data_IF_968438647992
#
_entry.id   IF_968438647992
#
_cell.length_a   1.000
_cell.length_b   1.000
_cell.length_c   1.000
_cell.angle_alpha   90.00
_cell.angle_beta   90.00
_cell.angle_gamma   90.00
#
_symmetry.space_group_name_H-M   'P 1'
#
loop_
_entity.id
_entity.type
_entity.pdbx_description
1 polymer ?
#
# COMPACT_ATOMS: atom_id res chain seq x y z
N UNK A 1 -20.22 -10.62 -4.43
CA UNK A 1 -20.52 -11.95 -5.23
C UNK A 1 -19.85 -13.34 -4.07
N UNK A 2 -18.77 -13.21 -3.50
CA UNK A 2 -18.67 -14.08 -2.62
C UNK A 2 -19.71 -14.27 -1.56
N UNK A 3 -20.41 -13.03 -1.03
CA UNK A 3 -21.40 -13.47 -0.29
C UNK A 3 -22.83 -13.98 -0.78
N UNK A 4 -23.02 -14.02 -2.09
CA UNK A 4 -23.89 -14.22 -3.09
C UNK A 4 -23.44 -15.71 -3.18
N UNK A 5 -22.35 -16.46 -3.19
CA UNK A 5 -22.24 -17.44 -3.45
C UNK A 5 -22.33 -18.27 -2.11
N UNK A 6 -21.82 -17.61 -1.12
CA UNK A 6 -22.16 -18.48 0.50
C UNK A 6 -23.81 -18.13 1.05
N UNK A 7 -24.72 -17.16 0.34
CA UNK A 7 -25.88 -16.94 0.90
C UNK A 7 -26.77 -17.94 -0.34
N UNK A 8 -26.15 -18.35 -1.27
CA UNK A 8 -27.01 -19.84 -1.97
C UNK A 8 -27.13 -20.81 -1.40
N UNK A 9 -25.80 -21.48 -0.06
CA UNK A 9 -25.87 -22.51 0.78
C UNK A 9 -26.64 -22.69 1.91
N UNK A 10 -27.24 -21.35 2.09
CA UNK A 10 -28.37 -20.91 3.52
C UNK A 10 -29.44 -20.64 2.59
N UNK A 11 -30.67 -21.18 3.84
CA UNK A 11 -31.86 -21.04 3.66
C UNK A 11 -32.64 -19.74 2.86
N UNK A 12 -31.72 -19.19 2.27
CA UNK A 12 -31.53 -17.96 1.52
C UNK A 12 -32.16 -17.71 0.19
N UNK A 13 -32.26 -19.11 -0.79
CA UNK A 13 -32.54 -19.19 -1.73
C UNK A 13 -33.81 -18.96 -2.59
N UNK A 14 -34.90 -18.34 -1.57
CA UNK A 14 -35.55 -18.12 -1.91
C UNK A 14 -35.85 -16.84 -1.98
N UNK A 15 -34.79 -15.94 -2.35
CA UNK A 15 -35.42 -14.08 -2.05
C UNK A 15 -34.87 -13.81 -3.68
N UNK A 16 -33.62 -14.53 -4.24
CA UNK A 16 -33.26 -13.67 -5.28
C UNK A 16 -33.56 -13.88 -6.69
N UNK A 17 -34.33 -14.79 -7.07
CA UNK A 17 -35.20 -15.04 -8.14
C UNK A 17 -36.60 -14.01 -8.56
N UNK A 18 -36.10 -12.81 -9.03
CA UNK A 18 -37.12 -12.72 -9.83
C UNK A 18 -38.19 -13.29 -10.60
N UNK A 19 -39.18 -12.56 -10.21
CA UNK A 19 -40.32 -13.48 -10.83
C UNK A 19 -40.24 -13.27 -12.63
N UNK A 20 -39.70 -12.66 -13.08
CA UNK A 20 -39.40 -12.27 -14.75
C UNK A 20 -38.05 -13.07 -15.03
N UNK A 21 -37.64 -14.41 -14.22
CA UNK A 21 -36.66 -15.46 -14.81
C UNK A 21 -37.80 -16.44 -14.81
N UNK A 22 -39.24 -16.66 -14.93
CA UNK A 22 -40.04 -17.20 -15.38
C UNK A 22 -40.40 -17.60 -16.74
N UNK A 23 -40.37 -16.42 -17.28
CA UNK A 23 -40.47 -16.08 -18.87
C UNK A 23 -39.42 -16.00 -19.52
N UNK A 24 -37.83 -16.02 -19.22
CA UNK A 24 -36.59 -16.05 -19.74
C UNK A 24 -36.51 -17.12 -20.22
N UNK A 25 -36.39 -17.22 -21.86
CA UNK A 25 -35.46 -18.59 -22.50
C UNK A 25 -34.58 -18.96 -21.85
N UNK A 26 -34.32 -19.45 -20.68
CA UNK A 26 -33.04 -20.55 -19.80
C UNK A 26 -32.51 -20.98 -20.70
N UNK A 27 -31.41 -20.67 -20.64
CA UNK A 27 -29.83 -21.35 -21.52
C UNK A 27 -30.07 -22.70 -21.11
N UNK A 28 -29.29 -23.62 -22.09
CA UNK A 28 -28.64 -24.72 -21.15
C UNK A 28 -28.05 -24.99 -20.01
N UNK A 29 -27.28 -23.59 -19.53
CA UNK A 29 -26.55 -23.16 -18.19
C UNK A 29 -27.51 -22.88 -17.31
N UNK A 30 -28.82 -22.36 -17.57
CA UNK A 30 -29.93 -21.60 -16.70
C UNK A 30 -30.41 -22.86 -16.24
N UNK A 31 -30.70 -23.82 -16.73
CA UNK A 31 -31.18 -25.06 -16.49
C UNK A 31 -30.47 -26.24 -15.70
N UNK A 32 -29.35 -26.21 -15.86
CA UNK A 32 -28.27 -26.87 -15.04
C UNK A 32 -28.01 -26.02 -13.55
N UNK A 33 -28.16 -24.54 -13.18
CA UNK A 33 -27.79 -23.97 -12.57
C UNK A 33 -29.07 -24.56 -11.66
N UNK A 34 -30.22 -24.42 -12.17
CA UNK A 34 -31.74 -24.29 -11.67
C UNK A 34 -31.94 -26.14 -10.77
N UNK A 35 -31.36 -26.77 -12.09
CA UNK A 35 -31.51 -28.07 -11.39
C UNK A 35 -30.56 -28.45 -10.44
N UNK A 36 -29.42 -27.53 -9.99
CA UNK A 36 -28.62 -27.91 -8.89
C UNK A 36 -28.87 -27.19 -8.17
N UNK A 37 -30.10 -26.07 -7.99
CA UNK A 37 -30.79 -25.51 -7.01
C UNK A 37 -31.73 -26.04 -6.37
N UNK A 38 -32.65 -26.99 -7.15
CA UNK A 38 -33.81 -27.58 -7.04
C UNK A 38 -33.29 -29.30 -6.50
N UNK A 39 -32.14 -29.55 -6.66
CA UNK A 39 -31.44 -30.84 -6.08
C UNK A 39 -30.83 -30.65 -4.09
N UNK A 40 -30.03 -29.09 -3.89
CA UNK A 40 -29.91 -29.09 -3.02
C UNK A 40 -31.15 -29.49 -2.03
N UNK A 41 -30.73 -30.38 -0.86
CA UNK A 41 -31.49 -30.62 0.44
C UNK A 41 -31.87 -29.18 0.97
N UNK A 42 -33.82 -28.98 1.48
CA UNK A 42 -34.01 -27.89 2.35
C UNK A 42 -33.23 -27.91 3.68
N UNK A 43 -32.67 -29.01 3.84
CA UNK A 43 -32.57 -28.85 5.65
C UNK A 43 -31.03 -28.02 5.69
N UNK A 44 -30.80 -27.78 7.16
CA UNK A 44 -29.59 -27.35 7.48
C UNK A 44 -27.90 -27.90 7.28
N UNK A 45 -26.96 -28.05 6.41
CA UNK A 45 -26.00 -28.52 6.00
C UNK A 45 -25.49 -28.31 7.09
N UNK A 46 -24.34 -29.60 7.54
CA UNK A 46 -23.37 -29.16 8.38
C UNK A 46 -21.95 -28.41 7.79
N UNK A 47 -21.29 -27.44 8.59
CA UNK A 47 -20.28 -27.40 7.70
C UNK A 47 -18.69 -28.42 8.51
N UNK A 48 -18.08 -27.94 7.21
CA UNK A 48 -16.72 -29.50 7.73
C UNK A 48 -15.89 -27.93 8.02
N UNK A 49 -15.57 -28.69 9.19
CA UNK A 49 -14.49 -27.92 9.83
C UNK A 49 -13.00 -27.90 9.60
N UNK A 50 -12.48 -26.94 9.74
CA UNK A 50 -10.61 -26.96 9.50
C UNK A 50 -10.41 -26.54 7.77
N UNK A 51 -11.54 -26.21 7.32
CA UNK A 51 -11.32 -25.55 5.76
C UNK A 51 -11.00 -24.16 6.26
N UNK A 52 -10.39 -23.22 5.07
CA UNK A 52 -10.19 -22.18 4.89
C UNK A 52 -11.98 -21.71 4.47
N UNK A 53 -12.03 -20.47 5.00
CA UNK A 53 -13.22 -19.84 4.77
C UNK A 53 -13.81 -19.36 3.17
N UNK A 54 -13.08 -19.47 2.65
CA UNK A 54 -12.57 -18.93 0.72
C UNK A 54 -13.48 -20.99 -0.08
N UNK A 55 -13.50 -21.70 0.83
CA UNK A 55 -13.60 -22.57 0.28
C UNK A 55 -14.91 -23.75 1.25
N UNK A 56 -16.18 -22.87 1.72
CA UNK A 56 -16.74 -23.90 2.48
C UNK A 56 -17.60 -24.58 2.13
N UNK A 57 -17.32 -25.91 2.81
CA UNK A 57 -18.46 -27.35 2.08
C UNK A 57 -19.35 -27.64 3.31
N UNK A 58 -20.58 -27.61 2.46
CA UNK A 58 -21.80 -28.22 3.51
C UNK A 58 -21.70 -29.63 3.35
N UNK A 59 -22.22 -30.53 4.33
CA UNK A 59 -22.44 -31.79 3.98
C UNK A 59 -23.79 -32.34 4.45
N UNK A 60 -24.90 -32.70 3.86
CA UNK A 60 -26.16 -33.36 3.94
C UNK A 60 -26.61 -34.02 3.81
N UNK A 61 -27.13 -34.85 4.93
CA UNK A 61 -28.13 -36.46 4.67
C UNK A 61 -29.38 -36.54 4.34
N UNK A 62 -29.83 -37.26 2.96
CA UNK A 62 -31.02 -37.68 2.83
C UNK A 62 -31.09 -38.79 2.35
N UNK A 63 -32.31 -39.90 3.18
CA UNK A 63 -32.66 -40.68 1.99
C UNK A 63 -30.99 -42.06 1.48
N UNK A 64 -30.08 -42.33 2.63
CA UNK A 64 -29.49 -43.09 2.53
C UNK A 64 -28.08 -42.48 1.43
N UNK A 65 -28.13 -40.62 0.95
CA UNK A 65 -27.33 -40.09 0.13
C UNK A 65 -27.27 -39.29 0.75
N UNK A 66 -25.55 -39.08 0.47
CA UNK A 66 -24.58 -38.00 0.95
C UNK A 66 -24.74 -37.04 -0.15
N UNK A 67 -24.69 -35.53 0.16
CA UNK A 67 -24.46 -34.63 -0.65
C UNK A 67 -23.63 -33.89 -0.19
N UNK A 68 -22.54 -33.19 -1.08
CA UNK A 68 -21.79 -31.55 -0.94
C UNK A 68 -21.89 -30.78 -1.75
N UNK A 69 -22.18 -29.78 -0.79
CA UNK A 69 -22.09 -28.45 -1.90
C UNK A 69 -20.23 -27.76 -1.16
N UNK A 70 -19.91 -27.57 -2.24
CA UNK A 70 -18.06 -27.51 -2.80
C UNK A 70 -18.00 -25.72 -3.17
N UNK A 71 -17.66 -24.88 -2.61
CA UNK A 71 -17.98 -23.25 -2.87
C UNK A 71 -16.26 -23.43 -3.30
N UNK A 72 -16.00 -22.44 -4.24
CA UNK A 72 -14.82 -21.37 -4.37
C UNK A 72 -15.15 -20.06 -4.31
N UNK A 73 -14.69 -19.15 -3.38
CA UNK A 73 -14.89 -18.03 -3.45
C UNK A 73 -13.72 -17.55 -3.66
N UNK A 74 -12.89 -17.99 -4.27
CA UNK A 74 -11.62 -17.11 -4.57
C UNK A 74 -11.63 -17.20 -6.49
N UNK A 75 -10.74 -16.72 -7.05
CA UNK A 75 -10.25 -16.37 -8.71
C UNK A 75 -9.64 -17.38 -8.98
N UNK A 76 -8.93 -18.28 -7.80
CA UNK A 76 -7.88 -19.37 -8.30
C UNK A 76 -8.94 -20.89 -8.44
N UNK A 77 -8.27 -21.31 -9.46
CA UNK A 77 -8.95 -22.65 -9.43
C UNK A 77 -8.37 -23.44 -8.34
N UNK A 78 -8.65 -24.55 -8.04
CA UNK A 78 -8.03 -25.44 -6.97
C UNK A 78 -8.84 -26.84 -6.97
N UNK A 79 -8.33 -27.76 -6.10
CA UNK A 79 -8.52 -28.95 -5.79
C UNK A 79 -8.78 -29.17 -4.67
N UNK A 80 -10.04 -29.50 -3.98
CA UNK A 80 -10.68 -30.57 -2.82
C UNK A 80 -10.33 -31.68 -2.85
N UNK A 81 -9.57 -32.01 -1.85
CA UNK A 81 -9.31 -33.12 -1.10
C UNK A 81 -10.10 -33.62 0.04
N UNK A 82 -11.43 -33.90 0.36
CA UNK A 82 -11.68 -34.76 0.93
C UNK A 82 -12.32 -35.93 1.78
N UNK A 83 -11.12 -36.23 3.27
CA UNK A 83 -11.65 -37.45 3.48
C UNK A 83 -12.74 -37.63 4.15
N UNK A 84 -13.25 -38.83 3.51
CA UNK A 84 -14.52 -39.29 4.08
C UNK A 84 -14.61 -40.62 5.40
N UNK A 85 -15.13 -40.67 6.17
CA UNK A 85 -15.13 -41.17 7.37
C UNK A 85 -15.68 -42.90 6.75
N UNK A 86 -15.80 -43.80 5.51
CA UNK A 86 -16.19 -44.74 4.97
C UNK A 86 -16.02 -44.71 3.18
N UNK A 87 -15.62 -46.18 2.94
CA UNK A 87 -15.89 -45.86 1.31
C UNK A 87 -17.13 -45.62 0.57
N UNK A 88 -17.02 -44.64 -0.13
CA UNK A 88 -17.96 -44.67 -1.36
C UNK A 88 -17.79 -45.42 -2.37
N UNK A 89 -18.82 -45.39 -2.91
CA UNK A 89 -18.84 -46.49 -4.10
C UNK A 89 -18.57 -45.51 -5.25
N UNK A 90 -19.56 -44.58 -5.41
CA UNK A 90 -19.49 -44.02 -6.37
C UNK A 90 -20.08 -42.00 -6.41
N UNK A 91 -19.26 -41.28 -6.76
CA UNK A 91 -19.42 -40.04 -6.65
C UNK A 91 -19.97 -39.51 -7.89
N UNK A 92 -21.32 -38.72 -8.05
CA UNK A 92 -21.57 -37.90 -8.94
C UNK A 92 -21.79 -36.17 -8.74
N UNK A 93 -21.46 -35.07 -9.55
CA UNK A 93 -21.51 -33.89 -9.47
C UNK A 93 -22.97 -33.91 -10.21
N UNK A 94 -23.59 -33.24 -9.44
CA UNK A 94 -25.23 -33.32 -9.99
C UNK A 94 -25.68 -32.60 -10.91
N UNK A 95 -24.78 -31.20 -11.17
CA UNK A 95 -24.81 -30.24 -12.22
C UNK A 95 -24.50 -30.78 -13.56
N UNK A 96 -23.48 -31.10 -13.40
CA UNK A 96 -22.85 -31.62 -14.85
C UNK A 96 -22.92 -33.26 -14.77
N UNK A 97 -23.39 -33.96 -14.14
CA UNK A 97 -23.82 -35.21 -14.18
C UNK A 97 -22.23 -36.66 -14.49
N UNK A 98 -21.43 -35.55 -14.22
CA UNK A 98 -19.78 -36.03 -14.43
C UNK A 98 -19.83 -37.53 -13.31
N UNK A 99 -19.04 -38.28 -13.07
CA UNK A 99 -18.30 -38.90 -11.87
C UNK A 99 -16.98 -38.11 -11.68
N UNK A 100 -17.40 -38.33 -10.32
CA UNK A 100 -16.29 -37.64 -9.22
C UNK A 100 -15.02 -38.71 -9.07
N UNK A 101 -13.80 -38.09 -8.98
CA UNK A 101 -12.64 -39.09 -9.02
C UNK A 101 -12.60 -39.35 -7.24
N UNK A 102 -12.68 -40.67 -6.90
CA UNK A 102 -12.78 -41.64 -5.53
C UNK A 102 -11.45 -42.16 -5.62
N UNK A 103 -10.98 -42.01 -4.77
CA UNK A 103 -10.12 -43.13 -4.12
C UNK A 103 -10.24 -43.53 -3.04
N UNK A 104 -9.53 -44.86 -2.06
CA UNK A 104 -9.99 -44.99 -0.58
C UNK A 104 -10.05 -44.27 0.41
N UNK A 105 -11.36 -43.80 0.62
CA UNK A 105 -11.85 -43.14 1.47
C UNK A 105 -12.07 -41.40 1.02
N UNK A 106 -11.42 -41.09 -0.02
CA UNK A 106 -11.06 -39.78 -0.51
C UNK A 106 -11.96 -39.25 -1.57
N UNK A 107 -12.41 -38.25 -1.82
CA UNK A 107 -13.07 -37.19 -2.68
C UNK A 107 -12.79 -36.35 -3.33
N UNK A 108 -11.89 -36.46 -4.84
CA UNK A 108 -11.40 -35.00 -5.49
C UNK A 108 -12.13 -34.53 -6.07
N UNK A 109 -12.26 -33.11 -5.69
CA UNK A 109 -13.22 -32.35 -6.41
C UNK A 109 -12.24 -31.06 -7.23
N UNK A 110 -12.36 -31.00 -8.44
CA UNK A 110 -11.62 -29.81 -9.13
C UNK A 110 -12.93 -29.09 -9.00
N UNK A 111 -12.43 -27.20 -8.63
CA UNK A 111 -13.23 -26.32 -8.33
C UNK A 111 -12.64 -25.18 -9.15
N UNK A 112 -13.41 -24.56 -10.26
CA UNK A 112 -13.29 -23.05 -10.94
C UNK A 112 -13.19 -22.22 -9.61
N UNK A 113 -12.75 -21.04 -10.76
CA UNK A 113 -12.92 -19.65 -9.92
C UNK A 113 -14.53 -19.57 -9.69
N UNK A 114 -15.14 -18.78 -8.35
CA UNK A 114 -16.07 -18.67 -8.07
C UNK A 114 -16.93 -19.83 -8.41
N UNK A 115 -16.89 -20.88 -8.24
CA UNK A 115 -17.62 -21.89 -8.29
C UNK A 115 -18.32 -22.39 -7.53
N UNK A 116 -19.44 -23.15 -7.61
CA UNK A 116 -20.06 -24.13 -6.87
C UNK A 116 -20.72 -25.80 -7.53
N UNK A 117 -20.23 -26.26 -6.44
CA UNK A 117 -20.46 -27.98 -7.08
C UNK A 117 -21.05 -28.45 -6.25
N UNK A 118 -21.86 -29.07 -6.29
CA UNK A 118 -23.22 -30.30 -5.62
C UNK A 118 -22.57 -31.53 -6.01
N UNK A 119 -22.37 -32.69 -5.10
CA UNK A 119 -21.83 -33.32 -5.40
C UNK A 119 -22.87 -34.55 -4.55
N UNK A 120 -23.22 -35.63 -5.03
CA UNK A 120 -23.95 -36.41 -4.18
C UNK A 120 -22.89 -38.11 -4.37
N UNK A 121 -22.51 -38.38 -2.94
CA UNK A 121 -22.02 -39.72 -2.60
C UNK A 121 -22.97 -40.32 -2.40
N UNK A 122 -22.76 -41.71 -2.96
CA UNK A 122 -23.16 -43.12 -2.93
C UNK A 122 -22.57 -44.32 -1.74
N UNK A 123 -23.15 -44.05 -1.00
CA UNK A 123 -22.57 -45.17 -0.09
C UNK A 123 -23.42 -46.18 0.75
N UNK A 124 -22.97 -47.20 1.46
CA UNK A 124 -24.31 -48.34 2.28
C UNK A 124 -24.47 -47.77 3.48
N UNK A 125 -24.15 -46.58 4.33
CA UNK A 125 -24.77 -45.11 5.09
C UNK A 125 -24.88 -44.49 5.10
N UNK A 126 -24.79 -43.01 5.81
CA UNK A 126 -24.79 -41.46 5.81
C UNK A 126 -23.02 -41.50 5.79
N UNK A 127 -22.44 -41.07 5.31
CA UNK A 127 -21.05 -40.41 5.12
C UNK A 127 -20.63 -38.87 5.86
N UNK A 128 -19.71 -39.30 6.80
CA UNK A 128 -19.38 -38.05 6.93
C UNK A 128 -17.78 -37.66 6.53
N UNK A 129 -17.24 -36.28 6.45
CA UNK A 129 -16.29 -35.32 6.17
C UNK A 129 -15.21 -34.91 7.21
N UNK A 130 -14.37 -35.84 7.35
CA UNK A 130 -13.37 -36.04 8.94
C UNK A 130 -12.48 -35.05 8.12
N UNK A 131 -11.81 -34.80 7.43
CA UNK A 131 -10.69 -33.25 7.29
C UNK A 131 -10.91 -33.20 5.34
N UNK A 132 -10.68 -32.04 5.00
CA UNK A 132 -10.38 -31.53 3.68
C UNK A 132 -9.36 -30.57 3.68
N UNK A 133 -8.48 -31.27 2.19
CA UNK A 133 -6.89 -29.61 1.91
C UNK A 133 -7.60 -29.54 0.95
N UNK A 134 -6.78 -28.09 0.69
CA UNK A 134 -7.22 -27.53 -0.75
C UNK A 134 -5.84 -27.59 -1.29
N UNK A 135 -5.68 -28.21 -2.78
CA UNK A 135 -4.19 -27.81 -3.40
C UNK A 135 -4.87 -26.68 -4.44
N UNK A 136 -3.70 -26.10 -4.71
CA UNK A 136 -3.76 -24.79 -6.11
C UNK A 136 -2.86 -25.81 -6.70
N UNK A 137 -2.82 -25.04 -7.94
CA UNK A 137 -1.54 -25.21 -9.38
C UNK A 137 -0.13 -24.92 -8.77
N UNK A 138 0.58 -25.34 -8.81
CA UNK A 138 2.25 -25.13 -8.93
C UNK A 138 2.30 -23.78 -9.52
N UNK A 139 1.72 -23.39 -10.74
CA UNK A 139 1.55 -22.70 -11.39
C UNK A 139 1.23 -21.21 -10.57
N UNK A 140 -0.05 -21.55 -10.14
CA UNK A 140 -0.57 -20.14 -9.30
C UNK A 140 -0.23 -20.14 -8.15
N UNK A 141 0.72 -21.00 -7.34
CA UNK A 141 1.57 -20.57 -5.85
C UNK A 141 2.34 -19.73 -6.54
N UNK A 142 3.22 -20.04 -7.88
CA UNK A 142 3.87 -19.18 -7.83
C UNK A 142 4.10 -18.10 -8.17
N UNK A 143 2.69 -17.86 -9.15
CA UNK A 143 2.30 -16.37 -9.48
C UNK A 143 1.85 -15.54 -7.98
N UNK A 144 2.27 -16.05 -7.19
CA UNK A 144 1.38 -15.52 -6.07
C UNK A 144 2.55 -14.93 -5.09
N UNK A 145 3.42 -16.21 -4.93
CA UNK A 145 4.22 -15.87 -4.73
C UNK A 145 5.26 -14.78 -4.99
N UNK A 146 5.42 -14.42 -6.63
CA UNK A 146 5.53 -13.37 -7.66
C UNK A 146 5.47 -12.48 -7.13
N UNK A 147 3.70 -12.29 -6.90
CA UNK A 147 3.14 -11.22 -6.51
C UNK A 147 3.58 -10.44 -4.96
N UNK A 148 3.59 -11.41 -4.44
CA UNK A 148 3.94 -11.28 -2.83
C UNK A 148 5.57 -10.22 -2.47
N UNK A 149 6.15 -11.05 -3.28
CA UNK A 149 8.07 -10.45 -3.72
C UNK A 149 7.92 -9.24 -4.60
N UNK A 150 7.16 -9.11 -5.62
CA UNK A 150 6.82 -7.76 -6.01
C UNK A 150 6.54 -6.21 -5.20
N UNK A 151 5.59 -6.65 -4.41
CA UNK A 151 4.93 -6.13 -3.25
C UNK A 151 5.89 -5.61 -2.64
N UNK A 152 6.51 -6.47 -1.95
CA UNK A 152 7.81 -5.95 -1.19
C UNK A 152 9.08 -4.99 -1.63
N UNK A 153 9.13 -5.52 -2.45
CA UNK A 153 9.97 -4.67 -3.54
C UNK A 153 9.64 -3.21 -3.93
N UNK A 154 8.00 -3.21 -4.01
CA UNK A 154 7.63 -1.47 -3.55
C UNK A 154 7.41 -1.23 -2.80
N UNK A 155 7.49 -2.10 -1.42
CA UNK A 155 7.43 -1.33 -0.55
C UNK A 155 8.85 -0.44 0.02
N UNK A 156 10.04 -0.91 0.20
CA UNK A 156 11.05 -0.66 -0.24
C UNK A 156 11.16 0.62 -0.24
N UNK A 157 10.75 1.16 -1.76
CA UNK A 157 10.88 2.23 -2.06
C UNK A 157 10.29 3.43 -1.36
N UNK A 158 9.03 3.31 -0.61
CA UNK A 158 8.49 3.75 1.13
C UNK A 158 9.60 4.28 2.07
N UNK A 159 10.73 3.42 1.77
CA UNK A 159 11.43 3.54 2.95
C UNK A 159 12.49 5.03 2.68
N UNK A 160 12.70 5.24 1.64
CA UNK A 160 13.27 6.75 1.05
C UNK A 160 12.71 6.99 -0.19
N UNK A 161 11.92 7.69 -0.42
CA UNK A 161 11.07 7.79 -1.20
C UNK A 161 11.18 8.74 -2.27
N UNK A 162 11.41 8.83 -3.83
CA UNK A 162 12.11 9.75 -4.33
C UNK A 162 11.07 10.91 -4.36
N UNK A 163 11.95 11.96 -4.65
CA UNK A 163 11.42 13.99 -4.47
C UNK A 163 10.96 13.65 -5.97
N UNK A 164 9.54 14.13 -6.05
CA UNK A 164 9.47 14.32 -7.45
C UNK A 164 9.66 16.17 -7.91
N UNK A 165 10.46 16.35 -9.18
CA UNK A 165 10.85 17.15 -10.01
C UNK A 165 9.99 18.10 -10.57
N UNK A 166 9.35 18.99 -9.44
CA UNK A 166 8.37 19.96 -9.66
C UNK A 166 8.90 20.96 -9.68
N UNK A 167 9.78 21.76 -9.08
CA UNK A 167 10.26 23.10 -8.20
C UNK A 167 11.48 23.13 -9.11
N UNK A 168 11.51 24.65 -9.78
CA UNK A 168 12.58 24.70 -10.78
C UNK A 168 13.99 24.79 -10.04
N UNK A 169 13.87 25.14 -9.18
CA UNK A 169 15.15 25.93 -8.36
C UNK A 169 15.06 25.15 -6.67
N UNK A 170 14.79 24.08 -6.36
CA UNK A 170 14.35 23.36 -4.86
C UNK A 170 15.72 23.94 -3.65
N UNK A 171 16.71 23.55 -4.18
CA UNK A 171 18.12 23.84 -3.22
C UNK A 171 18.26 25.25 -3.58
N UNK A 172 18.06 26.35 -4.32
CA UNK A 172 18.52 27.75 -4.21
C UNK A 172 20.55 27.87 -4.92
N UNK A 173 20.63 26.53 -5.63
CA UNK A 173 21.92 26.81 -6.74
C UNK A 173 21.44 27.40 -8.04
N UNK A 174 20.54 27.88 -8.42
CA UNK A 174 20.32 29.10 -9.58
C UNK A 174 20.41 30.45 -8.92
N UNK A 175 20.74 31.64 -9.88
CA UNK A 175 21.24 32.68 -9.77
C UNK A 175 19.80 33.29 -9.78
N UNK A 176 19.77 34.58 -8.98
CA UNK A 176 18.59 35.38 -9.36
C UNK A 176 18.39 35.92 -9.97
N UNK A 177 16.90 36.31 -10.71
CA UNK A 177 16.72 36.65 -11.97
C UNK A 177 15.77 37.91 -11.71
N UNK A 178 16.34 38.95 -12.34
CA UNK A 178 15.71 40.63 -11.70
C UNK A 178 15.27 40.79 -9.72
N UNK A 179 14.27 40.77 -9.56
CA UNK A 179 13.56 40.94 -8.46
C UNK A 179 13.33 39.55 -7.45
N UNK A 180 13.37 38.72 -8.05
CA UNK A 180 13.36 37.65 -7.79
C UNK A 180 14.21 36.29 -7.29
N UNK A 181 14.34 35.10 -7.17
CA UNK A 181 15.06 33.81 -7.52
C UNK A 181 14.69 33.21 -8.30
N UNK A 182 15.03 32.35 -9.15
CA UNK A 182 15.00 31.30 -10.41
C UNK A 182 13.72 30.43 -9.94
N UNK A 183 12.68 30.28 -10.27
CA UNK A 183 11.33 29.68 -9.62
C UNK A 183 10.88 29.93 -8.69
N UNK A 184 11.34 31.04 -7.97
CA UNK A 184 10.29 31.68 -6.74
C UNK A 184 10.18 33.25 -7.28
N UNK A 185 8.68 33.40 -6.47
CA UNK A 185 8.28 35.18 -6.48
C UNK A 185 7.87 35.29 -5.18
N UNK A 186 8.48 36.67 -5.05
CA UNK A 186 7.54 37.71 -4.32
C UNK A 186 6.80 38.18 -4.87
N UNK A 187 5.37 37.59 -4.08
CA UNK A 187 3.83 38.43 -4.27
C UNK A 187 3.53 39.85 -3.93
N UNK A 188 3.84 39.71 -2.30
CA UNK A 188 3.90 40.97 -1.80
C UNK A 188 5.44 41.39 -1.77
N UNK A 189 5.43 42.67 -2.66
CA UNK A 189 7.13 43.38 -3.12
C UNK A 189 7.46 44.26 -1.92
N UNK A 190 6.23 45.10 -1.87
CA UNK A 190 6.11 45.76 -0.50
C UNK A 190 6.80 45.55 0.91
N UNK A 191 5.71 44.28 0.92
CA UNK A 191 5.86 43.66 2.47
C UNK A 191 6.89 43.12 3.07
N UNK A 192 7.80 42.99 1.90
CA UNK A 192 9.08 41.55 2.67
C UNK A 192 9.98 41.81 0.93
N UNK A 193 10.82 41.15 1.38
CA UNK A 193 12.15 41.01 0.38
C UNK A 193 12.18 39.51 0.39
N UNK A 194 12.93 39.07 -0.65
CA UNK A 194 13.22 37.61 -1.11
C UNK A 194 14.75 37.76 -1.72
N UNK A 195 15.78 37.43 -1.04
CA UNK A 195 17.22 37.14 -1.28
C UNK A 195 17.66 36.01 -1.74
N UNK A 196 18.30 35.59 -2.02
CA UNK A 196 19.95 34.58 -1.87
C UNK A 196 20.67 34.87 -1.20
N UNK A 197 21.52 34.21 -0.37
CA UNK A 197 22.07 34.27 1.10
C UNK A 197 23.11 33.26 0.99
N UNK A 198 24.52 33.28 1.60
CA UNK A 198 25.43 32.37 1.98
C UNK A 198 24.83 31.60 3.17
N UNK A 199 24.89 30.45 3.21
CA UNK A 199 24.57 29.62 4.39
C UNK A 199 25.22 28.34 4.35
N UNK A 200 25.39 27.76 5.57
CA UNK A 200 26.14 26.29 5.30
C UNK A 200 24.86 25.29 4.48
N UNK A 201 25.14 24.51 4.16
CA UNK A 201 24.36 23.45 3.60
C UNK A 201 23.50 22.46 4.68
N UNK A 202 22.16 22.34 4.38
CA UNK A 202 21.83 21.49 5.57
C UNK A 202 22.16 19.92 5.15
N UNK A 203 22.02 19.08 6.63
CA UNK A 203 22.65 17.60 6.61
C UNK A 203 24.80 17.58 6.30
N UNK A 204 25.28 18.52 5.84
CA UNK A 204 26.35 18.32 6.24
C UNK A 204 27.00 18.69 7.35
N UNK A 205 27.97 17.93 7.82
CA UNK A 205 29.10 18.17 8.94
C UNK A 205 30.21 19.30 8.84
N UNK A 206 30.34 19.36 7.71
CA UNK A 206 31.04 20.53 6.65
C UNK A 206 30.76 21.85 6.66
N UNK A 207 30.82 23.15 6.81
CA UNK A 207 30.94 24.43 6.79
C UNK A 207 30.76 24.69 4.94
N UNK A 208 30.75 23.73 4.19
CA UNK A 208 30.61 23.85 2.95
C UNK A 208 29.38 25.28 2.27
N UNK A 209 29.87 25.80 2.13
CA UNK A 209 29.20 27.19 1.57
C UNK A 209 28.13 26.92 0.58
N UNK A 210 26.84 26.64 0.95
CA UNK A 210 25.40 26.90 0.03
C UNK A 210 25.11 28.22 -0.39
N UNK A 211 24.08 28.11 -1.19
CA UNK A 211 22.91 29.28 -1.00
C UNK A 211 21.82 28.98 -0.42
N UNK A 212 20.97 29.81 0.33
CA UNK A 212 19.14 29.64 0.48
C UNK A 212 18.96 30.64 0.23
N UNK A 213 17.05 30.73 0.07
CA UNK A 213 16.52 31.94 -0.08
C UNK A 213 16.18 32.29 1.42
N UNK A 214 16.46 33.37 1.88
CA UNK A 214 15.93 34.81 2.88
C UNK A 214 15.06 35.46 2.65
N UNK A 215 13.48 34.95 3.48
CA UNK A 215 12.66 35.44 3.46
C UNK A 215 12.36 36.70 4.35
N UNK A 216 12.26 37.78 4.82
CA UNK A 216 12.40 38.57 5.60
C UNK A 216 11.10 39.92 5.23
N UNK A 217 10.64 40.44 6.37
CA UNK A 217 9.38 40.98 6.44
C UNK A 217 9.43 42.45 7.67
N UNK A 218 9.19 43.19 7.26
CA UNK A 218 9.37 44.68 8.42
C UNK A 218 7.80 44.83 9.42
N UNK A 219 6.39 44.07 9.19
CA UNK A 219 5.68 43.81 9.57
C UNK A 219 4.33 43.38 8.99
N UNK A 220 4.70 43.64 7.20
CA UNK A 220 3.44 43.41 6.42
C UNK A 220 3.57 41.82 6.12
N UNK A 221 2.32 41.57 5.41
CA UNK A 221 2.23 39.60 4.72
C UNK A 221 3.56 39.96 3.61
N UNK A 222 4.58 38.69 4.16
CA UNK A 222 5.51 38.79 2.85
C UNK A 222 5.20 37.19 2.09
N UNK A 223 4.88 37.04 1.18
CA UNK A 223 4.80 35.52 0.39
C UNK A 223 5.63 35.08 -0.48
N UNK A 224 6.53 34.34 -0.33
CA UNK A 224 7.50 33.40 -1.50
C UNK A 224 6.80 32.53 -1.74
N UNK A 225 6.27 32.50 -3.44
CA UNK A 225 5.52 31.55 -3.87
C UNK A 225 6.64 30.81 -4.99
N UNK A 226 6.64 29.50 -4.98
CA UNK A 226 6.96 28.62 -5.94
C UNK A 226 6.60 29.03 -7.38
N UNK A 227 7.25 28.37 -8.67
CA UNK A 227 6.94 27.76 -9.62
C UNK A 227 5.25 26.86 -9.59
N UNK A 228 4.33 26.97 -10.60
CA UNK A 228 3.08 25.73 -10.42
C UNK A 228 3.72 24.50 -10.64
N UNK A 229 2.87 23.69 -10.59
CA UNK A 229 2.98 22.26 -11.04
C UNK A 229 1.61 21.69 -10.70
N UNK A 230 1.47 20.37 -11.30
CA UNK A 230 0.38 19.37 -11.34
C UNK A 230 0.21 18.85 -10.00
N UNK A 231 -0.86 18.70 -9.48
CA UNK A 231 -1.45 17.81 -8.11
C UNK A 231 -0.89 16.25 -8.94
N UNK A 232 -0.08 15.32 -7.78
CA UNK A 232 0.49 14.01 -8.02
C UNK A 232 -0.76 13.33 -8.14
N UNK A 233 -0.73 12.17 -8.99
CA UNK A 233 -2.27 11.19 -9.30
C UNK A 233 -2.40 10.47 -8.23
N UNK A 234 -1.40 10.15 -7.10
CA UNK A 234 -1.67 9.99 -5.88
C UNK A 234 -3.09 10.91 -5.04
N UNK A 235 -3.13 11.33 -5.75
CA UNK A 235 -4.40 12.33 -4.58
C UNK A 235 -3.59 13.30 -3.40
N UNK A 236 -2.09 13.03 -3.27
CA UNK A 236 -1.39 13.37 -2.17
C UNK A 236 -0.34 14.25 -2.39
N UNK A 237 0.73 15.27 -1.32
CA UNK A 237 1.59 15.22 -1.04
C UNK A 237 2.24 16.06 0.12
N UNK A 238 3.47 15.48 0.26
CA UNK A 238 4.20 15.88 1.62
C UNK A 238 5.35 17.08 1.09
N UNK A 239 5.53 18.31 1.76
CA UNK A 239 6.38 18.81 1.83
C UNK A 239 7.54 18.68 2.67
N UNK A 240 8.48 18.68 2.01
CA UNK A 240 10.07 19.07 3.50
C UNK A 240 10.97 19.92 2.62
N UNK A 241 11.21 20.80 3.95
CA UNK A 241 11.98 22.11 3.58
C UNK A 241 12.87 22.08 4.75
N UNK A 242 13.97 22.33 5.06
CA UNK A 242 15.13 23.15 5.71
C UNK A 242 14.80 24.20 6.03
N UNK A 243 14.65 24.73 7.36
CA UNK A 243 14.00 26.54 8.19
C UNK A 243 15.34 26.43 9.02
N UNK A 244 16.08 27.90 8.75
CA UNK A 244 16.17 28.23 10.07
C UNK A 244 15.93 30.03 10.26
N UNK A 245 16.47 30.30 11.60
CA UNK A 245 16.64 31.88 11.62
C UNK A 245 18.45 31.93 12.09
N UNK A 246 18.17 33.42 11.09
CA UNK A 246 19.70 34.05 11.29
C UNK A 246 19.58 34.10 12.80
N UNK A 247 21.03 34.38 13.04
CA UNK A 247 21.71 34.62 14.78
C UNK A 247 20.80 35.75 14.88
N UNK A 248 20.36 35.80 16.51
CA UNK A 248 19.97 37.29 16.76
C UNK A 248 17.86 37.59 16.24
N UNK A 249 17.65 37.05 14.99
CA UNK A 249 16.57 37.03 14.65
C UNK A 249 15.62 36.77 15.36
N UNK A 250 14.39 38.16 15.47
CA UNK A 250 12.97 37.69 15.94
C UNK A 250 12.48 35.86 15.02
N UNK A 251 11.89 35.30 16.30
CA UNK A 251 10.62 34.41 15.44
C UNK A 251 9.91 34.67 14.24
N UNK A 252 9.88 34.64 13.33
CA UNK A 252 8.93 34.75 12.26
C UNK A 252 7.59 34.10 12.71
N UNK A 253 6.48 34.81 12.47
CA UNK A 253 5.17 33.95 12.09
C UNK A 253 4.69 33.22 10.57
N UNK A 254 5.61 32.65 10.48
CA UNK A 254 5.39 31.61 9.10
C UNK A 254 4.51 30.58 9.21
N UNK A 255 3.84 30.73 7.89
CA UNK A 255 2.90 29.24 7.49
C UNK A 255 3.79 28.78 6.24
N UNK A 256 4.38 27.52 6.09
CA UNK A 256 4.29 26.54 4.81
C UNK A 256 3.31 26.36 4.45
N UNK A 257 3.00 26.70 3.60
CA UNK A 257 1.47 26.20 2.43
C UNK A 257 1.65 25.70 1.06
N UNK A 258 0.44 25.09 0.33
CA UNK A 258 0.31 24.47 -0.54
C UNK A 258 -1.28 25.06 -0.88
N UNK A 259 -0.88 25.88 -2.13
CA UNK A 259 -2.18 26.22 -2.83
C UNK A 259 -2.63 25.82 -3.61
N UNK A 260 -4.16 25.58 -4.15
CA UNK A 260 -4.28 25.17 -5.59
C UNK A 260 -6.04 26.14 -5.67
N UNK A 261 -6.76 25.74 -6.72
CA UNK A 261 -7.89 26.28 -7.09
C UNK A 261 -9.10 24.96 -7.29
N UNK A 262 -9.64 24.58 -6.04
CA UNK A 262 -10.70 23.69 -6.52
C UNK A 262 -12.43 24.11 -7.10
N UNK A 263 -12.29 23.51 -8.35
CA UNK A 263 -13.77 24.21 -8.93
C UNK A 263 -14.05 25.99 -8.49
N UNK A 264 -13.37 26.61 -8.65
CA UNK A 264 -13.29 27.80 -9.04
C UNK A 264 -12.46 28.09 -7.71
N UNK A 265 -12.88 27.70 -6.45
CA UNK A 265 -12.59 28.12 -4.82
C UNK A 265 -11.17 28.02 -4.70
N UNK A 266 -10.87 28.53 -3.69
CA UNK A 266 -9.35 28.74 -3.47
C UNK A 266 -8.90 27.34 -2.19
N UNK A 267 -8.00 26.81 -2.67
CA UNK A 267 -7.74 24.93 -2.29
C UNK A 267 -6.63 25.59 -1.02
N UNK A 268 -6.38 25.36 -0.65
CA UNK A 268 -5.45 26.13 1.29
C UNK A 268 -5.06 25.12 1.93
N UNK A 269 -4.17 24.55 2.28
CA UNK A 269 -3.51 23.77 3.38
C UNK A 269 -2.63 24.40 3.75
N UNK A 270 -2.04 24.18 5.29
CA UNK A 270 -0.69 25.01 5.74
C UNK A 270 -0.26 24.31 6.99
N UNK A 271 0.60 24.77 7.20
CA UNK A 271 1.56 24.06 9.18
C UNK A 271 1.74 25.63 9.10
N UNK A 272 1.89 25.66 10.80
CA UNK A 272 2.30 27.12 11.32
C UNK A 272 3.80 26.50 11.99
N UNK A 273 4.64 27.26 11.30
CA UNK A 273 6.02 27.63 12.00
C UNK A 273 6.51 28.87 12.65
N UNK A 274 7.22 29.03 13.78
CA UNK A 274 7.60 29.78 14.59
C UNK A 274 6.84 30.79 15.28
N UNK A 275 6.93 31.70 15.27
CA UNK A 275 5.69 32.11 16.32
C UNK A 275 4.26 32.04 15.50
N UNK A 276 3.72 31.46 14.73
CA UNK A 276 2.65 31.15 14.05
C UNK A 276 2.06 30.60 15.29
N UNK A 277 0.67 30.74 15.29
CA UNK A 277 -0.40 30.47 16.62
C UNK A 277 -0.48 28.53 16.03
N UNK A 278 0.45 27.64 17.10
CA UNK A 278 0.55 26.64 16.88
C UNK A 278 1.64 25.71 16.61
N UNK A 279 2.67 27.18 16.15
CA UNK A 279 4.07 26.66 15.17
C UNK A 279 5.03 26.27 15.97
N UNK A 280 5.70 25.39 15.37
CA UNK A 280 7.01 25.05 16.22
C UNK A 280 8.32 25.97 16.17
N UNK A 281 9.11 26.09 17.09
CA UNK A 281 9.80 27.17 17.13
C UNK A 281 11.27 26.95 16.01
N UNK A 282 11.63 28.01 15.41
CA UNK A 282 12.99 27.79 14.90
C UNK A 282 14.08 27.76 15.43
N UNK A 283 15.26 27.30 14.77
CA UNK A 283 16.41 27.46 15.53
C UNK A 283 17.97 28.34 14.80
N UNK A 284 18.41 28.70 15.30
CA UNK A 284 19.89 28.95 14.20
C UNK A 284 20.23 27.69 13.36
N UNK A 285 20.28 26.33 13.67
CA UNK A 285 20.84 25.35 12.93
C UNK A 285 19.29 24.89 11.64
N UNK A 286 19.93 24.33 11.28
CA UNK A 286 19.15 24.03 9.96
C UNK A 286 17.97 22.81 10.97
N UNK A 287 16.59 23.14 10.82
CA UNK A 287 15.64 21.94 11.63
C UNK A 287 14.96 21.36 9.72
N UNK A 288 14.69 20.61 9.90
CA UNK A 288 13.68 19.93 8.71
C UNK A 288 12.19 20.28 9.26
N UNK A 289 11.38 20.62 8.64
CA UNK A 289 9.94 20.41 8.43
C UNK A 289 9.11 19.86 7.50
N UNK A 290 7.65 19.23 7.61
CA UNK A 290 7.36 18.56 6.71
C UNK A 290 5.79 19.03 6.84
N UNK A 291 5.18 19.58 5.72
CA UNK A 291 3.46 19.38 5.66
C UNK A 291 3.27 18.53 4.51
N UNK A 292 1.85 17.53 5.02
CA UNK A 292 1.60 16.46 4.64
C UNK A 292 -0.16 16.90 4.43
N UNK A 293 -0.14 16.63 3.06
CA UNK A 293 -1.55 16.79 2.42
C UNK A 293 -1.66 15.48 1.89
N UNK A 294 -3.13 15.27 2.50
CA UNK A 294 -4.07 13.80 2.06
C UNK A 294 -4.79 13.94 0.87
N UNK A 295 -5.75 14.76 1.01
CA UNK A 295 -6.71 15.12 -0.04
C UNK A 295 -6.59 16.24 -1.01
N UNK A 296 -5.54 15.94 -1.54
CA UNK A 296 -5.53 16.82 -3.16
C UNK A 296 -6.76 16.27 -4.11
N UNK A 297 -7.13 17.83 -4.18
CA UNK A 297 -8.46 17.84 -5.71
C UNK A 297 -7.91 16.65 -6.86
N UNK A 298 -8.94 15.73 -7.02
CA UNK A 298 -8.50 14.75 -8.30
C UNK A 298 -8.34 15.37 -9.45
N UNK A 299 -8.64 16.60 -9.71
CA UNK A 299 -8.90 16.91 -10.88
C UNK A 299 -7.11 17.81 -11.25
N UNK A 300 -6.57 17.15 -12.38
CA UNK A 300 -5.28 17.71 -12.88
C UNK A 300 -5.15 18.46 -13.43
N UNK A 301 -6.59 19.51 -13.76
CA UNK A 301 -6.85 20.71 -14.50
C UNK A 301 -5.70 21.80 -13.51
N UNK A 302 -5.76 21.50 -12.25
CA UNK A 302 -5.71 22.68 -11.26
C UNK A 302 -3.80 22.61 -11.22
N UNK A 303 -3.40 23.96 -10.97
CA UNK A 303 -2.12 23.82 -10.75
C UNK A 303 -1.63 24.53 -9.37
N UNK A 304 -1.06 23.64 -8.51
CA UNK A 304 -0.62 23.88 -7.55
C UNK A 304 0.42 24.62 -7.14
N UNK A 305 1.02 25.37 -5.83
CA UNK A 305 1.82 26.44 -5.82
C UNK A 305 2.53 26.49 -4.31
N UNK A 306 3.77 25.80 -3.99
CA UNK A 306 4.17 26.12 -2.91
C UNK A 306 4.43 27.28 -2.23
N UNK A 307 3.66 27.85 -0.72
CA UNK A 307 3.97 29.41 -0.54
C UNK A 307 4.34 29.27 0.92
N UNK A 308 5.06 30.20 1.12
CA UNK A 308 5.92 30.67 2.44
C UNK A 308 5.02 31.73 3.07
N UNK A 309 4.35 31.97 3.82
CA UNK A 309 3.47 33.08 4.29
C UNK A 309 4.07 34.08 5.19
N UNK A 310 5.27 34.90 5.21
CA UNK A 310 5.54 35.63 6.58
C UNK A 310 4.89 36.86 6.89
N UNK A 311 3.44 36.17 7.94
CA UNK A 311 2.47 36.85 8.59
C UNK A 311 3.13 38.24 9.18
N UNK A 312 3.84 38.39 9.31
CA UNK A 312 4.53 40.01 10.53
C UNK A 312 6.19 39.65 10.34
N UNK A 313 6.40 40.89 11.02
CA UNK A 313 8.05 40.68 11.36
C UNK A 313 8.48 39.71 11.85
N UNK A 314 9.84 39.83 10.91
CA UNK A 314 10.85 38.32 10.99
C UNK A 314 11.93 38.08 9.92
N UNK A 315 12.34 37.07 9.97
CA UNK A 315 13.37 36.74 9.19
C UNK A 315 13.59 35.09 8.65
N UNK A 316 13.02 34.44 7.72
CA UNK A 316 13.62 32.94 7.75
C UNK A 316 14.72 32.76 6.81
N UNK A 317 15.43 31.94 7.14
CA UNK A 317 16.18 31.23 5.46
C UNK A 317 15.48 29.65 5.17
N UNK A 318 15.59 29.27 3.64
CA UNK A 318 15.05 28.46 3.42
C UNK A 318 16.34 27.55 2.31
N UNK A 319 16.01 26.30 2.15
CA UNK A 319 16.72 25.53 1.65
C UNK A 319 16.09 24.05 1.48
N UNK A 320 16.46 22.84 0.41
CA UNK A 320 16.32 22.50 0.01
C UNK A 320 14.77 22.03 0.35
N UNK A 321 14.11 22.64 -0.72
CA UNK A 321 12.47 21.97 -0.58
C UNK A 321 12.11 21.08 -1.75
N UNK A 322 11.69 20.23 -0.79
CA UNK A 322 11.37 18.83 -1.46
C UNK A 322 9.82 18.76 -1.40
N UNK A 323 9.09 18.15 -2.91
CA UNK A 323 7.98 17.06 -2.86
C UNK A 323 7.69 16.24 -3.23
N UNK A 324 7.15 14.97 -2.61
CA UNK A 324 7.00 14.03 -2.23
C UNK A 324 6.21 13.41 -2.37
N UNK A 325 5.04 12.59 -2.88
CA UNK A 325 3.79 11.78 -2.96
C UNK A 325 3.82 10.31 -2.67
N UNK A 326 5.12 10.11 -1.90
CA UNK A 326 5.06 8.31 -1.54
C UNK A 326 5.21 8.35 -0.33
N UNK A 327 5.54 9.48 0.49
CA UNK A 327 6.02 10.18 2.18
C UNK A 327 4.32 9.50 2.99
N UNK A 328 4.35 8.25 3.47
CA UNK A 328 3.57 8.31 4.26
C UNK A 328 3.44 8.20 5.66
N UNK A 329 2.03 8.50 6.77
CA UNK A 329 2.31 8.00 8.23
C UNK A 329 2.66 7.11 9.19
N UNK A 330 3.18 7.08 10.14
CA UNK A 330 4.14 5.82 10.57
C UNK A 330 3.28 4.43 10.64
N UNK A 331 1.63 5.31 10.86
CA UNK A 331 0.77 3.95 11.26
C UNK A 331 0.50 3.30 10.06
N UNK A 332 0.07 4.09 8.91
CA UNK A 332 0.16 3.59 7.08
C UNK A 332 1.34 2.91 6.98
N UNK A 333 2.25 3.29 7.27
CA UNK A 333 3.47 2.16 6.83
C UNK A 333 3.81 1.08 7.78
N UNK A 334 3.42 1.18 8.98
CA UNK A 334 2.90 -0.28 9.59
C UNK A 334 2.11 -0.66 9.11
N UNK A 335 0.87 -0.49 8.90
CA UNK A 335 -0.03 -1.44 8.36
C UNK A 335 0.12 -2.11 7.12
N UNK A 336 0.87 -1.43 6.22
CA UNK A 336 1.30 -1.82 4.54
C UNK A 336 2.21 -3.12 5.16
N UNK A 337 3.67 -3.01 5.95
CA UNK A 337 4.55 -3.95 6.30
C UNK A 337 3.69 -5.07 7.10
N UNK A 338 3.00 -4.84 8.03
CA UNK A 338 1.98 -6.07 8.77
C UNK A 338 1.22 -6.77 7.60
N UNK A 339 0.34 -6.15 6.94
CA UNK A 339 -0.07 -6.95 5.77
C UNK A 339 0.67 -7.75 4.49
N UNK A 340 2.08 -7.85 4.46
CA UNK A 340 2.74 -8.49 3.68
C UNK A 340 3.75 -9.24 4.19
N UNK A 341 4.26 -8.93 5.68
CA UNK A 341 4.76 -10.08 6.37
C UNK A 341 3.55 -11.04 6.68
N UNK A 342 2.20 -10.49 6.69
CA UNK A 342 1.42 -11.83 6.98
C UNK A 342 1.29 -12.33 5.44
N UNK A 343 1.05 -11.66 4.23
CA UNK A 343 1.45 -12.91 3.02
C UNK A 343 2.41 -13.49 2.42
N UNK A 344 3.68 -12.95 3.75
CA UNK A 344 4.16 -14.20 3.62
C UNK A 344 4.05 -15.00 4.00
N UNK A 345 4.08 -15.24 5.45
CA UNK A 345 3.50 -16.25 6.64
C UNK A 345 2.42 -16.95 6.19
N UNK A 346 1.79 -16.33 5.24
CA UNK A 346 0.47 -17.51 4.08
C UNK A 346 1.01 -18.18 3.65
N UNK A 347 2.33 -17.61 2.79
CA UNK A 347 2.69 -18.35 1.84
C UNK A 347 3.81 -19.18 2.14
N UNK A 348 4.37 -19.09 3.43
CA UNK A 348 5.26 -20.16 3.89
C UNK A 348 4.68 -21.10 4.55
N UNK A 349 3.45 -20.90 5.03
CA UNK A 349 2.77 -21.94 5.58
C UNK A 349 1.95 -22.98 5.28
N UNK A 350 1.77 -22.22 3.54
CA UNK A 350 0.79 -22.91 2.53
C UNK A 350 -0.38 -22.84 2.53
N UNK A 351 -1.12 -21.72 3.46
CA UNK A 351 -2.07 -21.10 3.78
C UNK A 351 -2.80 -20.35 2.50
N UNK A 352 -2.64 -20.82 1.52
CA UNK A 352 -3.19 -19.63 -0.25
C UNK A 352 -4.44 -19.14 -0.31
N UNK A 353 -5.30 -19.86 0.86
CA UNK A 353 -6.79 -19.56 0.49
C UNK A 353 -7.16 -17.89 0.45
N UNK A 354 -6.45 -17.63 1.16
CA UNK A 354 -6.61 -15.63 1.21
C UNK A 354 -6.11 -15.04 0.73
N UNK A 355 -4.92 -15.52 0.26
CA UNK A 355 -3.79 -14.30 -0.35
C UNK A 355 -4.36 -13.78 -2.26
N UNK A 356 -5.38 -14.44 -2.62
CA UNK A 356 -5.92 -13.81 -3.76
C UNK A 356 -6.73 -12.62 -3.56
N UNK A 357 -7.65 -12.48 -2.39
CA UNK A 357 -8.10 -11.63 -1.56
C UNK A 357 -6.94 -10.37 -1.14
N UNK A 358 -6.30 -10.38 -0.37
CA UNK A 358 -5.42 -9.70 0.26
C UNK A 358 -4.46 -9.01 -1.01
N UNK A 359 -3.92 -9.49 -2.22
CA UNK A 359 -3.59 -9.33 -3.13
C UNK A 359 -4.67 -8.24 -3.93
N UNK A 360 -5.43 -8.16 -4.06
CA UNK A 360 -6.69 -7.27 -4.36
C UNK A 360 -6.88 -6.19 -3.33
N UNK A 361 -6.45 -6.12 -2.12
CA UNK A 361 -6.72 -5.20 -1.13
C UNK A 361 -6.23 -3.72 -1.58
N UNK A 362 -6.83 -2.51 -0.97
CA UNK A 362 -6.15 -1.26 -1.39
C UNK A 362 -4.64 -1.20 -1.33
N UNK A 363 -3.73 -1.72 -0.29
CA UNK A 363 -2.40 -1.60 -0.57
C UNK A 363 -1.83 -1.81 -1.64
N UNK A 364 -1.93 -3.52 -1.98
CA UNK A 364 -1.34 -4.12 -3.29
C UNK A 364 -1.45 -3.15 -4.54
N UNK A 365 -2.71 -2.74 -4.58
CA UNK A 365 -3.10 -2.20 -6.02
C UNK A 365 -2.58 -0.79 -6.19
N UNK A 366 -2.64 0.12 -4.96
CA UNK A 366 -1.86 1.31 -4.44
C UNK A 366 -0.26 1.01 -4.94
N UNK A 367 0.35 0.33 -4.57
CA UNK A 367 1.54 0.31 -4.72
C UNK A 367 1.49 -0.06 -6.54
N UNK A 368 1.32 -1.10 -6.99
CA UNK A 368 1.35 -1.31 -8.18
C UNK A 368 1.01 -0.59 -9.12
N UNK A 369 -0.08 0.41 -8.88
CA UNK A 369 -0.40 1.62 -9.92
C UNK A 369 0.65 2.64 -9.33
N UNK A 370 1.11 3.00 -8.41
CA UNK A 370 1.36 4.12 -8.64
C UNK A 370 3.23 4.48 -8.11
N UNK A 371 3.71 3.18 -8.06
CA UNK A 371 5.39 2.78 -7.81
C UNK A 371 5.91 2.32 -9.00
N UNK A 372 7.09 2.54 -9.52
CA UNK A 372 7.32 2.47 -11.36
C UNK A 372 8.44 1.50 -10.46
N UNK A 373 8.77 0.44 -11.58
CA UNK A 373 9.77 -0.51 -11.93
C UNK A 373 11.01 0.50 -11.66
N UNK A 374 11.19 1.89 -12.23
CA UNK A 374 12.60 2.23 -12.12
C UNK A 374 12.86 2.95 -10.51
N UNK A 375 11.66 3.32 -9.69
CA UNK A 375 11.90 3.16 -8.37
C UNK A 375 11.93 1.99 -8.17
N UNK A 376 11.71 1.42 -7.95
CA UNK A 376 11.93 -0.03 -7.57
C UNK A 376 13.57 -0.51 -7.61
N UNK A 377 13.77 -0.27 -9.01
CA UNK A 377 15.55 -1.20 -9.23
C UNK A 377 16.39 0.22 -8.46
N UNK A 378 16.04 1.79 -8.63
CA UNK A 378 16.65 2.52 -7.47
C UNK A 378 16.81 2.84 -6.40
N UNK A 379 15.29 1.98 -5.46
CA UNK A 379 15.66 1.23 -4.39
C UNK A 379 16.32 0.47 -3.83
N UNK A 380 16.33 -0.45 -5.09
CA UNK A 380 17.10 -1.48 -4.49
C UNK A 380 19.11 -1.92 -4.72
N UNK A 381 19.20 -0.56 -5.88
CA UNK A 381 20.67 -0.05 -6.30
C UNK A 381 21.02 0.59 -4.73
N UNK A 382 20.04 1.80 -4.21
CA UNK A 382 20.38 1.87 -2.49
C UNK A 382 20.71 1.21 -1.71
N UNK A 383 19.72 0.09 -1.10
CA UNK A 383 19.69 -0.48 -0.71
C UNK A 383 21.01 -1.60 -0.42
N UNK A 384 21.25 -2.04 -1.90
CA UNK A 384 23.04 -2.31 -1.51
C UNK A 384 24.01 -2.05 -1.48
N UNK A 385 23.86 -0.53 -1.87
CA UNK A 385 25.00 0.74 -1.28
C UNK A 385 25.14 1.05 -0.15
N UNK A 386 24.08 0.82 0.78
CA UNK A 386 24.59 0.97 1.94
C UNK A 386 24.75 -0.49 2.84
N UNK A 387 24.18 -1.66 2.38
CA UNK A 387 24.61 -2.50 2.47
C UNK A 387 26.18 -3.32 2.84
N UNK A 388 26.77 -2.43 1.56
CA UNK A 388 27.83 -2.58 1.31
C UNK A 388 28.86 -1.81 2.02
N UNK A 389 28.53 -0.37 2.19
CA UNK A 389 28.62 0.72 3.42
C UNK A 389 28.94 0.39 4.39
N UNK A 390 27.90 -0.48 5.04
CA UNK A 390 27.65 -1.60 6.69
C UNK A 390 28.76 -2.46 6.77
N UNK A 391 28.78 -3.41 5.96
CA UNK A 391 30.05 -4.42 5.85
C UNK A 391 31.64 -3.68 5.77
N UNK A 392 31.71 -2.84 4.78
CA UNK A 392 33.20 -1.90 4.71
C UNK A 392 33.39 -1.17 5.89
N UNK A 393 32.28 -0.95 6.70
CA UNK A 393 32.74 0.29 8.09
C UNK A 393 33.10 -0.84 9.09
N UNK A 394 32.26 -1.74 9.07
CA UNK A 394 32.38 -3.04 10.21
C UNK A 394 33.79 -3.69 9.78
N UNK A 395 34.14 -4.09 8.52
CA UNK A 395 36.00 -4.33 8.10
C UNK A 395 36.84 -3.54 9.10
N UNK A 396 36.47 -1.60 8.56
CA UNK A 396 37.54 -0.94 9.29
C UNK A 396 37.39 -0.61 11.21
N UNK A 397 36.34 -1.17 10.85
CA UNK A 397 36.71 -0.84 13.06
C UNK A 397 36.67 -2.37 13.60
N UNK A 398 37.01 -3.04 13.01
CA UNK A 398 37.28 -4.81 13.14
C UNK A 398 39.27 -4.52 12.77
N UNK A 399 39.33 -3.97 11.77
CA UNK A 399 40.93 -3.45 11.54
C UNK A 399 41.52 -2.98 12.98
N UNK A 400 40.54 -1.60 13.08
CA UNK A 400 41.34 -0.77 14.07
C UNK A 400 41.07 -1.51 15.69
N UNK A 401 40.14 -2.68 15.95
CA UNK A 401 40.69 -3.41 17.24
C UNK A 401 41.45 -3.86 17.26
N UNK A 402 41.85 -4.92 16.20
CA UNK A 402 43.09 -6.09 15.96
C UNK A 402 44.40 -4.96 15.93
N UNK A 403 44.30 -3.99 15.81
CA UNK A 403 45.34 -2.97 15.57
C UNK A 403 45.98 -2.46 16.89
N UNK A 404 45.00 -2.08 17.93
CA UNK A 404 45.01 -1.76 19.19
C UNK A 404 45.30 -2.07 20.29
N UNK A 405 44.80 -3.74 20.37
CA UNK A 405 45.16 -4.60 21.05
C UNK A 405 46.47 -5.47 21.17
N UNK A 406 46.82 -5.27 19.86
CA UNK A 406 48.43 -5.95 19.43
C UNK A 406 49.24 -4.87 19.66
N UNK A 407 49.05 -3.76 19.40
CA UNK A 407 49.89 -3.06 20.12
C UNK A 407 50.09 -2.42 21.70
N UNK A 408 49.25 -2.95 22.16
CA UNK A 408 49.42 -2.62 23.91
C UNK A 408 50.37 -4.15 24.74
N UNK A 409 50.03 -5.11 23.97
CA UNK A 409 51.12 -6.62 23.82
C UNK A 409 51.98 -6.10 24.12
N UNK A 410 52.95 -5.19 22.87
CA UNK A 410 54.29 -5.35 22.81
C UNK A 410 54.55 -4.46 23.71
N UNK A 411 54.01 -3.55 24.30
CA UNK A 411 54.68 -2.50 25.44
C UNK A 411 55.05 -3.32 26.90
N UNK A 412 54.47 -4.73 27.05
CA UNK A 412 54.63 -5.34 28.57
C UNK A 412 56.07 -6.83 28.02
N UNK A 413 56.33 -6.86 27.42
CA UNK A 413 57.85 -7.58 27.36
C UNK A 413 59.15 -6.91 27.06
#
# INVERSE_FOLDING_TARGET
QALLVTSLTHADAEVVFDHSLRWANLTPDDVAVRAAFQAVPRAGGEPVAGLPAEFPVLVFSREGKTWLALTNATRLAAQLNLRVSQPVAAGTDVISGEAVPIAVNQVAVELQPWSLRLVCLEGESDVSVDRGEIRFAEESVRLMADQVAELRRRQAVLDAPPALPVLDNPGFDLPSLDEGITGWELVETPGGRLELVEAPRPQTEDDTVNRAARLSSSGELATARSNPFEPPATGRASIAVWLRIPAEAAQPPLRVALEGRKDGEEYYRFAPVGAATGGRPLTEGWTQFVLQVTDLPPDQTESLRLRFDMLGPGVVEVDEVQVFDLVFADSQRAELRALIDQMEHSLASGAMASLPAALEGYWPRFLAETVTEQQVETAAKRTARRAARRTAAAAKTAEKTDGFFDRMRNWWR
#
